data_IF_073312011672
#
_entry.id   IF_073312011672
#
_cell.length_a   1.000
_cell.length_b   1.000
_cell.length_c   1.000
_cell.angle_alpha   90.00
_cell.angle_beta   90.00
_cell.angle_gamma   90.00
#
_symmetry.space_group_name_H-M   'P 1'
#
loop_
_entity.id
_entity.type
_entity.pdbx_description
1 polymer ?
#
# COMPACT_ATOMS: atom_id res chain seq x y z
N UNK A 1 8.14 -49.54 -46.28
CA UNK A 1 7.40 -49.11 -45.27
C UNK A 1 8.02 -47.82 -44.49
N UNK A 2 7.22 -46.73 -44.76
CA UNK A 2 7.34 -45.29 -44.26
C UNK A 2 6.78 -45.40 -42.76
N UNK A 3 7.48 -44.95 -41.82
CA UNK A 3 6.90 -44.98 -40.52
C UNK A 3 6.66 -43.53 -40.24
N UNK A 4 5.52 -43.11 -40.45
CA UNK A 4 5.06 -41.37 -39.95
C UNK A 4 5.24 -41.54 -38.66
N UNK A 5 6.46 -41.07 -37.83
CA UNK A 5 6.28 -39.88 -37.01
C UNK A 5 5.07 -39.09 -37.00
N UNK A 6 4.58 -39.14 -36.21
CA UNK A 6 3.37 -38.55 -35.68
C UNK A 6 3.77 -37.28 -34.62
N UNK A 7 4.82 -36.35 -35.01
CA UNK A 7 4.93 -35.23 -33.69
C UNK A 7 3.46 -34.73 -33.30
N UNK A 8 2.73 -35.51 -32.09
CA UNK A 8 2.04 -34.43 -31.11
C UNK A 8 3.01 -32.97 -30.91
N UNK A 9 2.53 -32.27 -31.89
CA UNK A 9 2.79 -30.43 -30.79
C UNK A 9 1.51 -30.47 -29.99
N UNK A 10 1.78 -30.58 -28.81
CA UNK A 10 0.91 -29.84 -27.97
C UNK A 10 1.24 -28.65 -28.00
N UNK A 11 0.22 -28.21 -28.73
CA UNK A 11 -0.13 -26.34 -29.03
C UNK A 11 -0.72 -26.36 -26.82
N UNK A 12 0.80 -26.12 -26.10
CA UNK A 12 -0.70 -25.43 -24.77
C UNK A 12 -0.50 -24.49 -25.64
N UNK A 13 -1.80 -24.34 -25.44
CA UNK A 13 -2.37 -23.19 -25.46
C UNK A 13 -2.93 -22.35 -24.23
N UNK A 14 -1.86 -21.81 -23.77
CA UNK A 14 -1.92 -20.83 -22.94
C UNK A 14 -3.31 -20.28 -22.66
N UNK A 15 -4.10 -20.78 -22.40
CA UNK A 15 -5.32 -20.18 -21.65
C UNK A 15 -5.21 -19.26 -20.81
N UNK A 16 -5.20 -17.93 -20.86
CA UNK A 16 -4.87 -16.97 -20.15
C UNK A 16 -6.21 -16.83 -19.58
N UNK A 17 -6.51 -17.71 -18.67
CA UNK A 17 -7.65 -17.18 -17.68
C UNK A 17 -6.87 -16.10 -17.11
N UNK A 18 -8.19 -15.08 -17.41
CA UNK A 18 -7.68 -13.82 -16.04
C UNK A 18 -8.05 -13.82 -15.10
N UNK A 19 -7.03 -14.07 -13.89
CA UNK A 19 -7.33 -14.57 -12.93
C UNK A 19 -8.14 -13.46 -12.05
N UNK A 20 -8.86 -14.01 -11.69
CA UNK A 20 -9.21 -13.10 -10.77
C UNK A 20 -9.18 -13.62 -9.02
N UNK A 21 -8.39 -12.29 -8.58
CA UNK A 21 -7.65 -12.20 -7.32
C UNK A 21 -8.46 -12.42 -6.11
N UNK A 22 -8.54 -13.19 -5.34
CA UNK A 22 -9.37 -13.13 -3.96
C UNK A 22 -8.55 -13.33 -2.78
N UNK A 23 -9.48 -13.10 -1.63
CA UNK A 23 -9.27 -12.94 -0.34
C UNK A 23 -8.03 -14.67 -0.43
N UNK A 24 -6.73 -14.09 0.30
CA UNK A 24 -6.16 -15.15 0.85
C UNK A 24 -4.79 -15.23 -0.76
N UNK A 25 -5.06 -14.72 -1.60
CA UNK A 25 -4.33 -14.71 -2.62
C UNK A 25 -3.06 -13.64 -2.31
N UNK A 26 -1.84 -13.74 -3.31
CA UNK A 26 -1.12 -12.74 -3.35
C UNK A 26 -1.25 -11.65 -4.16
N UNK A 27 -1.39 -10.27 -4.02
CA UNK A 27 -2.04 -9.62 -4.88
C UNK A 27 -0.82 -9.18 -5.83
N UNK A 28 -1.36 -9.36 -7.61
CA UNK A 28 0.29 -8.92 -8.35
C UNK A 28 0.94 -7.71 -8.15
N UNK A 29 2.23 -7.97 -7.21
CA UNK A 29 2.80 -6.25 -7.60
C UNK A 29 3.39 -5.69 -8.68
N UNK A 30 3.32 -6.14 -9.89
CA UNK A 30 3.49 -5.63 -11.04
C UNK A 30 1.73 -4.77 -11.91
N UNK A 31 1.34 -5.39 -11.25
CA UNK A 31 -0.02 -4.73 -11.54
C UNK A 31 -0.33 -3.01 -10.88
N UNK A 32 -0.48 -2.27 -12.25
CA UNK A 32 -0.10 -1.01 -12.01
C UNK A 32 -1.02 -0.25 -13.54
N UNK A 33 -1.83 0.73 -13.38
CA UNK A 33 -2.75 1.43 -13.94
C UNK A 33 -2.55 3.11 -14.26
N UNK A 34 -2.74 4.22 -15.47
CA UNK A 34 -1.78 5.55 -15.30
C UNK A 34 -2.46 6.21 -14.28
N UNK A 35 -1.99 7.15 -13.77
CA UNK A 35 -2.23 8.17 -12.92
C UNK A 35 -3.43 8.81 -13.66
N UNK A 36 -4.82 9.54 -13.16
CA UNK A 36 -5.34 10.39 -13.80
C UNK A 36 -6.18 11.60 -12.44
N UNK A 37 -5.93 11.02 -10.83
CA UNK A 37 -5.69 12.65 -10.05
C UNK A 37 -4.39 12.18 -9.25
N UNK A 38 -4.18 13.55 -8.45
CA UNK A 38 -3.58 13.19 -7.26
C UNK A 38 -2.13 12.77 -7.04
N UNK A 39 -1.33 12.87 -8.49
CA UNK A 39 -0.45 12.31 -8.79
C UNK A 39 1.15 12.92 -8.05
N UNK A 40 1.48 12.26 -6.98
CA UNK A 40 2.75 12.96 -6.51
C UNK A 40 4.07 12.29 -6.85
N UNK A 41 4.02 11.13 -7.24
CA UNK A 41 5.57 10.76 -7.88
C UNK A 41 6.06 11.68 -9.20
N UNK A 42 5.05 11.86 -10.28
CA UNK A 42 5.85 12.31 -11.36
C UNK A 42 5.89 11.21 -12.33
N UNK A 43 5.52 10.30 -11.83
CA UNK A 43 5.47 8.50 -12.51
C UNK A 43 4.04 8.76 -13.57
N UNK A 44 3.90 8.07 -14.97
CA UNK A 44 3.17 7.81 -15.75
C UNK A 44 2.11 6.77 -15.10
N UNK A 45 2.45 6.03 -14.52
CA UNK A 45 1.52 4.93 -13.56
C UNK A 45 1.76 5.20 -12.36
N UNK A 46 1.19 4.53 -11.41
CA UNK A 46 0.89 3.55 -10.22
C UNK A 46 1.18 2.29 -10.26
N UNK A 47 1.92 1.71 -9.56
CA UNK A 47 2.12 0.04 -9.19
C UNK A 47 2.14 -0.37 -7.77
N UNK A 48 1.31 -1.63 -7.61
CA UNK A 48 1.28 -2.00 -6.27
C UNK A 48 2.48 -2.26 -5.84
N UNK A 49 4.22 -2.37 -6.62
CA UNK A 49 5.43 -2.86 -6.22
C UNK A 49 5.52 -1.39 -5.29
N UNK A 50 5.46 -0.20 -5.64
CA UNK A 50 5.41 0.70 -5.18
C UNK A 50 5.26 1.04 -3.17
N UNK A 51 4.15 -0.02 -2.95
CA UNK A 51 4.03 -0.13 -1.89
C UNK A 51 4.09 -1.65 -1.11
N UNK A 52 4.89 -2.10 -1.75
CA UNK A 52 5.61 -3.72 -1.32
C UNK A 52 6.69 -2.96 -0.80
N UNK A 53 6.81 -3.56 0.77
CA UNK A 53 8.56 -2.83 1.20
C UNK A 53 9.48 -4.03 0.64
N UNK A 54 9.19 -4.88 0.47
CA UNK A 54 10.48 -5.76 -0.14
C UNK A 54 11.10 -5.43 -1.58
N UNK A 55 9.67 -4.51 -2.50
CA UNK A 55 10.78 -4.29 -3.75
C UNK A 55 10.54 -2.61 -3.87
N UNK A 56 9.50 -1.78 -3.26
CA UNK A 56 10.10 -0.46 -3.11
C UNK A 56 11.56 0.25 -2.09
N UNK A 57 11.77 1.25 -2.60
CA UNK A 57 13.50 1.88 -2.12
C UNK A 57 13.48 2.41 -1.20
N UNK A 58 12.03 2.44 -0.68
CA UNK A 58 12.56 3.03 0.98
C UNK A 58 12.29 1.91 1.91
N UNK A 59 12.09 0.69 1.44
CA UNK A 59 11.77 -1.03 2.47
C UNK A 59 10.90 -0.42 3.50
N UNK A 60 9.42 0.30 3.54
CA UNK A 60 8.36 0.89 4.27
C UNK A 60 7.50 0.12 3.19
N UNK A 61 6.29 -1.04 3.82
CA UNK A 61 4.97 -1.53 3.39
C UNK A 61 4.12 -0.63 3.71
N UNK A 62 3.23 -1.18 3.26
CA UNK A 62 1.48 0.18 3.48
C UNK A 62 0.52 -1.72 3.73
N UNK A 63 -0.60 -0.78 4.05
CA UNK A 63 -1.68 -1.08 4.00
C UNK A 63 -2.37 -0.78 2.70
N UNK A 64 -3.23 -1.17 1.69
CA UNK A 64 -3.70 -0.82 0.44
C UNK A 64 -5.02 -1.18 0.29
N UNK A 65 -5.59 -0.39 0.19
CA UNK A 65 -6.97 0.16 -0.03
C UNK A 65 -7.51 0.05 -1.36
N UNK A 66 -7.81 -0.61 -2.70
CA UNK A 66 -8.26 -0.29 -3.72
C UNK A 66 -10.02 -0.46 -3.51
N UNK A 67 -10.54 1.29 -4.14
CA UNK A 67 -11.81 1.45 -3.96
C UNK A 67 -12.07 1.72 -5.51
N UNK A 68 -12.97 0.25 -6.50
CA UNK A 68 -13.01 0.27 -7.64
C UNK A 68 -14.48 1.04 -8.01
N UNK A 69 -14.45 2.07 -9.09
CA UNK A 69 -15.85 3.03 -8.85
C UNK A 69 -15.57 3.04 -10.62
N UNK A 70 -17.29 3.47 -10.82
CA UNK A 70 -17.12 4.44 -11.90
C UNK A 70 -17.98 5.96 -11.83
N UNK A 71 -17.54 6.58 -12.83
CA UNK A 71 -17.70 8.29 -12.58
C UNK A 71 -19.45 8.42 -12.38
N UNK A 72 -20.28 7.76 -12.82
CA UNK A 72 -21.62 7.58 -12.84
C UNK A 72 -22.21 6.75 -11.76
N UNK A 73 -21.64 6.29 -10.69
CA UNK A 73 -22.07 5.30 -9.51
C UNK A 73 -22.88 6.30 -8.26
N UNK A 74 -23.99 6.04 -8.24
CA UNK A 74 -24.54 6.79 -6.85
C UNK A 74 -23.74 6.12 -5.67
N UNK A 75 -23.34 5.35 -5.75
CA UNK A 75 -23.56 4.09 -4.60
C UNK A 75 -21.62 4.54 -4.14
N UNK A 76 -20.88 4.61 -4.94
CA UNK A 76 -19.75 5.06 -5.26
C UNK A 76 -19.63 6.59 -4.62
N UNK A 77 -20.28 7.57 -5.01
CA UNK A 77 -20.30 8.53 -4.39
C UNK A 77 -20.77 8.92 -2.91
N UNK A 78 -21.62 8.07 -2.39
CA UNK A 78 -21.32 7.80 -0.79
C UNK A 78 -20.94 7.26 -0.36
N UNK A 79 -19.69 6.23 -0.75
CA UNK A 79 -18.88 6.07 0.03
C UNK A 79 -16.98 6.85 0.19
N UNK A 80 -17.24 8.04 -0.89
CA UNK A 80 -16.90 8.33 -0.73
C UNK A 80 -15.90 9.54 0.55
N UNK A 81 -16.81 9.79 1.02
CA UNK A 81 -16.73 10.63 2.11
C UNK A 81 -16.30 10.27 3.07
N UNK A 82 -16.30 8.83 3.27
CA UNK A 82 -15.72 7.93 4.07
C UNK A 82 -14.52 7.44 3.83
N UNK A 83 -13.90 7.39 2.61
CA UNK A 83 -12.85 7.15 1.88
C UNK A 83 -11.38 8.20 2.72
N UNK A 84 -12.19 9.46 2.14
CA UNK A 84 -11.54 10.50 2.74
C UNK A 84 -11.04 10.81 3.98
N UNK A 85 -12.45 10.48 4.91
CA UNK A 85 -12.37 10.54 6.23
C UNK A 85 -11.06 9.63 6.74
N UNK A 86 -10.39 8.17 6.16
CA UNK A 86 -9.71 7.27 6.47
C UNK A 86 -8.18 7.48 6.12
N UNK A 87 -8.44 8.31 4.70
CA UNK A 87 -7.44 8.81 4.37
C UNK A 87 -6.53 9.38 5.26
N UNK A 88 -7.12 10.81 5.53
CA UNK A 88 -6.52 12.20 6.37
C UNK A 88 -6.54 11.72 7.97
N UNK A 89 -6.99 10.38 8.48
CA UNK A 89 -6.61 9.55 9.83
C UNK A 89 -5.34 8.90 9.39
N UNK A 90 -5.56 8.18 8.79
CA UNK A 90 -4.70 6.83 7.79
C UNK A 90 -3.41 6.78 7.23
N UNK A 91 -3.22 7.59 6.75
CA UNK A 91 -2.32 8.09 5.33
C UNK A 91 -0.58 8.19 5.90
N UNK A 92 -0.28 8.77 6.83
CA UNK A 92 1.10 8.76 7.80
C UNK A 92 1.01 7.45 8.96
N UNK A 93 0.11 6.29 9.04
CA UNK A 93 0.27 5.63 9.72
C UNK A 93 0.47 4.28 8.75
N UNK A 94 0.44 4.80 7.31
CA UNK A 94 1.04 3.60 6.35
C UNK A 94 -0.46 2.94 5.61
N UNK A 95 -1.28 3.70 5.39
CA UNK A 95 -2.63 3.29 4.73
C UNK A 95 -1.80 3.97 3.76
N UNK A 96 -2.67 3.09 2.62
CA UNK A 96 -2.45 3.72 1.13
C UNK A 96 -4.26 3.44 0.73
N UNK A 97 -4.42 4.27 -0.13
CA UNK A 97 -6.37 4.17 -0.60
C UNK A 97 -5.51 4.40 -1.52
N UNK A 98 -6.05 3.89 -2.63
CA UNK A 98 -6.28 3.91 -4.45
C UNK A 98 -7.37 3.81 -4.57
N UNK A 99 -8.13 5.20 -5.26
CA UNK A 99 -9.24 5.32 -6.58
C UNK A 99 -9.19 5.02 -7.44
N UNK A 100 -9.83 3.29 -7.90
CA UNK A 100 -9.53 2.82 -9.34
C UNK A 100 -10.85 3.20 -10.28
N UNK A 101 -10.84 4.27 -10.86
CA UNK A 101 -12.06 4.90 -11.56
C UNK A 101 -12.02 4.19 -13.19
N UNK A 102 -13.51 3.86 -13.58
CA UNK A 102 -13.71 3.90 -15.28
C UNK A 102 -14.40 4.48 -15.45
N UNK A 103 -15.12 4.26 -16.46
CA UNK A 103 -16.19 5.49 -17.62
C UNK A 103 -15.99 6.95 -17.18
N UNK A 104 -14.99 7.03 -17.23
CA UNK A 104 -14.89 8.90 -17.31
C UNK A 104 -15.60 9.82 -18.41
N UNK A 105 -15.91 10.78 -18.29
CA UNK A 105 -16.31 12.21 -19.24
C UNK A 105 -18.00 12.31 -18.55
N UNK A 106 -18.80 11.24 -18.21
CA UNK A 106 -20.63 11.27 -17.50
C UNK A 106 -20.70 10.45 -16.13
N UNK A 107 -20.75 11.86 -14.93
CA UNK A 107 -20.84 12.82 -14.99
C UNK A 107 -19.64 13.75 -15.08
N UNK A 108 -18.59 13.17 -14.89
CA UNK A 108 -17.51 13.89 -14.31
C UNK A 108 -16.55 13.06 -15.21
N UNK A 109 -14.98 14.02 -15.69
CA UNK A 109 -13.99 13.65 -16.19
C UNK A 109 -12.95 13.28 -14.53
N UNK A 110 -11.72 12.48 -14.57
CA UNK A 110 -11.63 11.83 -13.58
C UNK A 110 -10.43 13.22 -13.23
N UNK A 111 -10.55 14.02 -13.53
CA UNK A 111 -9.81 15.45 -12.62
C UNK A 111 -11.17 15.83 -11.72
N UNK A 112 -12.34 16.09 -12.91
CA UNK A 112 -13.94 16.47 -11.95
C UNK A 112 -14.48 15.65 -11.10
N UNK A 113 -14.16 14.46 -11.03
CA UNK A 113 -14.24 13.46 -9.41
C UNK A 113 -12.89 14.11 -8.55
N UNK A 114 -12.20 14.14 -8.85
CA UNK A 114 -10.80 14.85 -7.66
C UNK A 114 -11.64 16.11 -7.12
N UNK A 115 -12.05 17.14 -7.99
CA UNK A 115 -12.15 18.27 -7.64
C UNK A 115 -13.41 18.50 -6.95
N UNK A 116 -14.64 17.64 -7.42
CA UNK A 116 -16.00 17.85 -7.33
C UNK A 116 -16.05 16.66 -5.65
N UNK A 117 -15.27 16.16 -5.13
CA UNK A 117 -15.18 15.56 -3.89
C UNK A 117 -13.94 15.49 -2.84
N UNK A 118 -13.10 16.68 -3.64
CA UNK A 118 -12.06 16.90 -2.52
C UNK A 118 -10.66 16.00 -2.26
N UNK A 119 -10.85 14.94 -3.02
CA UNK A 119 -9.86 13.94 -2.89
C UNK A 119 -8.42 14.37 -2.74
N UNK A 120 -8.02 13.46 -1.19
CA UNK A 120 -6.48 13.31 -1.32
C UNK A 120 -5.55 12.29 -1.62
N UNK A 121 -5.87 11.33 -1.71
CA UNK A 121 -5.70 10.21 -2.34
C UNK A 121 -5.74 9.93 -3.92
N UNK A 122 -4.49 9.00 -4.05
CA UNK A 122 -4.02 8.45 -5.58
C UNK A 122 -5.60 8.18 -6.76
N UNK A 123 -6.03 8.70 -7.38
CA UNK A 123 -6.40 7.70 -8.60
C UNK A 123 -5.99 7.67 -9.88
N UNK A 124 -6.59 6.51 -10.18
CA UNK A 124 -5.80 5.75 -10.98
C UNK A 124 -6.64 5.56 -12.60
N UNK A 125 -6.62 5.31 -13.18
CA UNK A 125 -7.60 5.30 -14.45
C UNK A 125 -7.48 3.47 -15.25
N UNK A 126 -8.42 3.23 -14.50
CA UNK A 126 -8.66 1.74 -14.91
C UNK A 126 -9.40 2.16 -16.66
N UNK A 127 -8.24 1.93 -17.66
CA UNK A 127 -8.64 1.88 -19.00
C UNK A 127 -9.34 0.85 -19.39
N UNK A 128 -11.00 1.27 -20.25
CA UNK A 128 -11.85 0.45 -20.62
C UNK A 128 -11.53 -0.38 -21.83
N UNK A 129 -10.72 -1.99 -21.50
CA UNK A 129 -11.01 -2.63 -23.07
C UNK A 129 -12.16 -2.52 -23.40
N UNK A 130 -12.08 -2.44 -24.81
CA UNK A 130 -13.52 -1.56 -25.53
C UNK A 130 -13.88 -2.90 -25.53
N UNK A 131 -14.68 -3.20 -24.77
CA UNK A 131 -15.68 -4.11 -25.06
C UNK A 131 -17.20 -3.69 -24.67
N UNK A 132 -17.83 -3.16 -25.83
CA UNK A 132 -19.26 -2.86 -25.52
C UNK A 132 -20.19 -3.53 -24.67
N UNK A 133 -20.03 -4.13 -23.95
CA UNK A 133 -20.29 -5.24 -22.72
C UNK A 133 -20.20 -5.68 -21.56
N UNK A 134 -18.73 -5.29 -21.07
CA UNK A 134 -18.06 -5.72 -20.38
C UNK A 134 -18.27 -3.84 -19.51
N UNK A 135 -18.72 -3.96 -18.24
CA UNK A 135 -18.23 -2.87 -17.00
C UNK A 135 -17.29 -3.05 -16.45
N UNK A 136 -16.32 -2.02 -16.44
CA UNK A 136 -14.98 -2.16 -15.87
C UNK A 136 -13.88 -2.45 -16.52
N UNK A 137 -12.81 -1.38 -16.09
CA UNK A 137 -11.56 -2.05 -16.94
C UNK A 137 -10.61 -3.05 -16.66
N UNK A 138 -9.14 -3.66 -17.38
CA UNK A 138 -8.41 -4.60 -16.41
C UNK A 138 -8.49 -4.49 -15.17
N UNK A 139 -8.38 -3.88 -14.41
CA UNK A 139 -8.03 -3.76 -13.13
C UNK A 139 -9.10 -4.41 -12.39
N UNK A 140 -10.25 -3.72 -12.65
CA UNK A 140 -11.33 -4.11 -11.84
C UNK A 140 -11.90 -5.64 -11.99
N UNK A 141 -12.07 -5.69 -13.06
CA UNK A 141 -11.68 -7.62 -13.48
C UNK A 141 -10.45 -8.58 -12.75
N UNK A 142 -9.47 -7.89 -12.39
CA UNK A 142 -8.40 -8.35 -11.63
C UNK A 142 -9.05 -8.89 -10.45
N UNK A 143 -9.92 -8.04 -10.12
CA UNK A 143 -9.88 -8.28 -8.16
C UNK A 143 -11.59 -8.29 -8.13
N UNK A 144 -12.40 -8.22 -8.69
CA UNK A 144 -13.91 -8.24 -9.03
C UNK A 144 -14.30 -8.62 -10.37
N UNK A 145 -15.53 -9.55 -10.22
CA UNK A 145 -16.03 -9.99 -11.30
C UNK A 145 -18.01 -9.74 -11.01
N UNK A 146 -17.83 -8.97 -10.43
CA UNK A 146 -19.54 -8.23 -9.95
C UNK A 146 -19.61 -6.99 -10.62
N UNK A 147 -19.65 -5.75 -9.27
CA UNK A 147 -19.97 -4.60 -9.32
C UNK A 147 -19.72 -3.59 -8.48
N UNK A 148 -19.93 -2.17 -9.00
CA UNK A 148 -19.15 -1.23 -8.29
C UNK A 148 -20.05 -0.51 -7.15
N UNK A 149 -19.75 -0.10 -6.08
CA UNK A 149 -18.32 -0.04 -5.46
C UNK A 149 -17.61 -1.40 -5.06
N UNK A 150 -16.41 -1.80 -5.44
CA UNK A 150 -15.93 -2.57 -5.14
C UNK A 150 -14.67 -2.73 -4.04
N UNK A 151 -14.46 -2.67 -2.87
CA UNK A 151 -13.14 -2.57 -1.96
C UNK A 151 -12.66 -3.91 -1.98
N UNK A 152 -11.51 -3.74 -2.11
CA UNK A 152 -10.28 -4.65 -2.16
C UNK A 152 -9.10 -3.94 -0.80
N UNK A 153 -8.93 -4.81 -0.08
CA UNK A 153 -7.71 -4.42 0.98
C UNK A 153 -7.03 -5.99 1.12
N UNK A 154 -5.59 -5.02 0.95
CA UNK A 154 -4.33 -5.82 0.55
C UNK A 154 -3.80 -5.50 2.50
N UNK A 155 -2.66 -6.45 2.81
CA UNK A 155 -2.09 -6.40 4.40
C UNK A 155 -0.60 -5.91 3.66
N UNK A 156 0.45 -4.97 4.32
CA UNK A 156 1.96 -5.31 4.19
C UNK A 156 2.54 -6.34 3.52
N UNK A 157 2.28 -7.51 3.91
CA UNK A 157 2.42 -8.93 3.46
C UNK A 157 2.26 -9.20 1.81
N UNK A 158 1.35 -7.92 1.34
CA UNK A 158 0.45 -8.22 -0.13
C UNK A 158 -0.50 -9.37 -0.34
N UNK A 159 -0.88 -9.84 0.81
CA UNK A 159 -2.37 -10.54 0.57
C UNK A 159 -3.36 -9.79 1.04
N UNK A 160 -4.42 -10.32 0.09
CA UNK A 160 -5.60 -9.88 0.15
C UNK A 160 -5.95 -10.56 1.17
N UNK A 161 -7.04 -9.69 2.20
CA UNK A 161 -7.51 -9.90 3.06
C UNK A 161 -8.68 -9.39 3.19
N UNK A 162 -9.32 -8.83 2.04
CA UNK A 162 -10.71 -8.40 2.14
C UNK A 162 -11.34 -8.04 0.73
N UNK A 163 -12.41 -8.82 -0.18
CA UNK A 163 -12.56 -8.23 -1.27
C UNK A 163 -14.16 -8.18 -1.44
N UNK A 164 -14.83 -7.18 -1.40
CA UNK A 164 -16.45 -7.03 -1.77
C UNK A 164 -16.90 -6.33 -2.75
N UNK A 165 -17.72 -6.31 -3.16
CA UNK A 165 -18.57 -5.54 -4.10
C UNK A 165 -19.59 -4.86 -3.32
N UNK A 166 -20.58 -3.56 -3.94
CA UNK A 166 -21.28 -3.07 -2.83
C UNK A 166 -20.93 -2.26 -2.35
N UNK A 167 -22.30 -1.07 -1.59
CA UNK A 167 -22.19 -0.25 -0.68
C UNK A 167 -22.92 -0.75 0.64
N UNK A 168 -22.38 -1.35 1.37
CA UNK A 168 -22.97 -1.76 2.77
C UNK A 168 -24.19 -0.23 3.58
N UNK A 169 -23.52 0.79 3.07
CA UNK A 169 -23.98 1.87 4.41
C UNK A 169 -22.53 2.17 5.20
N UNK A 170 -23.21 2.56 6.40
CA UNK A 170 -22.33 3.03 7.71
C UNK A 170 -21.77 1.47 8.36
N UNK A 171 -22.32 0.71 8.17
CA UNK A 171 -22.31 -0.87 8.62
C UNK A 171 -21.12 -1.01 8.17
N UNK A 172 -20.81 -1.11 6.18
CA UNK A 172 -20.16 -1.85 5.50
C UNK A 172 -18.87 -1.27 5.98
N UNK A 173 -19.11 -0.36 5.89
CA UNK A 173 -17.64 0.95 6.71
C UNK A 173 -17.21 0.71 7.35
N UNK A 174 -17.94 0.60 8.73
CA UNK A 174 -17.39 0.28 10.08
C UNK A 174 -16.77 -1.10 9.68
N UNK A 175 -17.46 -1.91 8.96
CA UNK A 175 -16.02 -3.45 8.96
C UNK A 175 -14.85 -3.14 8.30
N UNK A 176 -15.26 -2.72 7.35
CA UNK A 176 -13.91 -1.74 6.39
C UNK A 176 -13.10 -1.11 7.47
N UNK A 177 -12.99 -0.39 8.11
CA UNK A 177 -12.46 0.37 9.53
C UNK A 177 -11.68 -0.85 10.29
N UNK A 178 -12.20 -1.72 10.85
CA UNK A 178 -11.68 -2.33 11.50
C UNK A 178 -10.81 -3.51 10.81
N UNK A 179 -11.25 -3.87 9.61
CA UNK A 179 -10.10 -4.41 8.82
C UNK A 179 -9.17 -3.87 8.78
N UNK A 180 -9.11 -2.55 8.44
CA UNK A 180 -7.84 -1.73 8.11
C UNK A 180 -6.59 -1.33 9.31
N UNK A 181 -7.49 -1.37 10.43
CA UNK A 181 -6.82 -1.06 11.88
C UNK A 181 -6.34 -2.22 12.39
N UNK A 182 -6.77 -3.75 12.21
CA UNK A 182 -6.33 -4.69 12.36
C UNK A 182 -4.94 -4.47 11.79
N UNK A 183 -5.02 -4.83 10.38
CA UNK A 183 -4.14 -4.94 9.59
C UNK A 183 -2.92 -3.75 9.94
N UNK A 184 -3.36 -2.87 10.02
CA UNK A 184 -2.25 -1.52 10.47
C UNK A 184 -1.57 -2.11 11.59
N UNK A 185 -1.75 -2.60 13.20
CA UNK A 185 -1.86 -2.49 13.62
C UNK A 185 -0.59 -4.03 14.05
N UNK A 186 -1.03 -4.72 13.29
CA UNK A 186 -0.14 -6.28 12.83
C UNK A 186 1.10 -5.54 11.77
N UNK A 187 1.14 -4.52 11.46
CA UNK A 187 2.09 -4.08 10.23
C UNK A 187 3.29 -2.80 11.27
N UNK A 188 3.84 -3.41 12.01
CA UNK A 188 5.51 -2.72 12.63
C UNK A 188 5.92 -1.36 11.83
N UNK A 189 6.17 -2.23 10.35
CA UNK A 189 6.98 -1.58 9.53
C UNK A 189 6.16 -0.56 8.55
N UNK A 190 4.70 -0.53 9.13
CA UNK A 190 3.94 0.77 8.01
C UNK A 190 3.63 1.75 9.27
N UNK A 191 4.06 1.81 9.99
CA UNK A 191 3.67 2.86 11.30
C UNK A 191 5.27 3.56 11.79
N UNK A 192 6.18 2.77 12.16
CA UNK A 192 7.08 2.59 12.76
C UNK A 192 6.99 3.24 13.85
N UNK A 193 7.39 3.69 15.12
CA UNK A 193 7.77 3.74 16.10
C UNK A 193 8.53 5.15 16.33
N UNK A 194 8.14 6.35 16.07
CA UNK A 194 8.47 7.51 15.47
C UNK A 194 9.95 7.72 16.65
N UNK A 195 10.03 6.97 17.32
CA UNK A 195 10.69 7.76 18.68
C UNK A 195 12.43 7.34 18.34
N UNK A 196 13.15 8.39 17.90
CA UNK A 196 14.47 8.50 17.62
C UNK A 196 14.98 8.17 18.60
N UNK A 197 15.68 7.19 18.47
CA UNK A 197 16.70 6.45 19.24
C UNK A 197 16.39 5.08 19.71
N UNK A 198 15.34 4.40 19.55
CA UNK A 198 14.49 3.29 20.06
C UNK A 198 14.86 2.15 18.52
N UNK A 199 15.65 1.81 18.57
CA UNK A 199 16.15 1.24 17.26
C UNK A 199 16.16 -0.90 17.28
N UNK A 200 16.40 -0.76 18.86
CA UNK A 200 15.82 -2.27 19.25
C UNK A 200 14.45 -2.73 19.48
N UNK A 201 13.38 -1.17 19.86
CA UNK A 201 12.46 -1.88 19.94
C UNK A 201 11.90 -2.37 21.43
N UNK A 202 12.87 -1.63 22.28
CA UNK A 202 12.65 -2.86 23.76
C UNK A 202 11.45 -1.82 24.54
N UNK A 203 10.63 -2.20 25.11
CA UNK A 203 10.32 -1.71 26.07
C UNK A 203 10.07 -1.76 27.75
N UNK A 204 9.15 -0.87 28.15
CA UNK A 204 9.58 -0.68 30.08
C UNK A 204 8.18 -2.07 29.96
N UNK A 205 7.93 -1.94 31.35
CA UNK A 205 6.74 -2.84 32.15
C UNK A 205 5.67 -1.84 31.77
N UNK A 206 5.79 -0.46 31.64
CA UNK A 206 4.67 0.59 31.49
C UNK A 206 4.15 0.98 29.86
N UNK A 207 4.74 0.06 29.09
CA UNK A 207 4.81 -0.25 27.64
C UNK A 207 5.64 1.00 27.28
N UNK A 208 6.64 1.71 27.73
CA UNK A 208 7.27 3.32 27.64
C UNK A 208 8.64 2.81 26.90
N UNK A 209 8.82 3.14 25.64
CA UNK A 209 10.16 2.72 24.78
C UNK A 209 11.77 3.03 25.52
N UNK A 210 12.26 2.08 25.62
CA UNK A 210 13.61 1.85 26.37
C UNK A 210 14.79 2.55 25.61
N UNK A 211 15.35 3.92 25.79
CA UNK A 211 16.25 4.19 24.38
C UNK A 211 17.63 3.58 25.24
N UNK A 212 18.50 3.26 24.80
CA UNK A 212 19.45 3.02 25.65
C UNK A 212 21.15 2.55 24.52
N UNK A 213 21.88 2.06 25.65
CA UNK A 213 23.32 1.18 24.91
C UNK A 213 23.11 0.49 23.83
N UNK A 214 21.64 -0.48 24.24
CA UNK A 214 21.52 -1.91 23.00
C UNK A 214 21.31 -0.93 21.86
N UNK A 215 19.94 0.24 21.80
CA UNK A 215 19.72 0.52 20.77
C UNK A 215 21.38 1.16 19.81
N UNK A 216 22.39 1.74 20.49
CA UNK A 216 23.47 2.19 20.30
C UNK A 216 24.61 1.04 19.64
N UNK A 217 24.25 0.00 20.26
CA UNK A 217 25.06 -1.24 19.67
C UNK A 217 24.50 -1.67 18.19
N UNK A 218 23.08 -1.67 18.41
CA UNK A 218 21.86 -2.00 17.65
C UNK A 218 22.81 -1.21 15.97
N UNK A 219 22.31 0.22 16.63
CA UNK A 219 23.02 1.18 15.48
C UNK A 219 24.29 0.95 14.61
N UNK A 220 24.88 0.39 15.36
CA UNK A 220 26.33 0.27 14.96
C UNK A 220 26.35 -1.02 14.10
N UNK A 221 25.62 -2.17 14.11
CA UNK A 221 25.57 -3.74 13.55
C UNK A 221 24.94 -2.76 12.31
N UNK A 222 23.64 -2.22 12.18
CA UNK A 222 22.84 -1.75 11.06
C UNK A 222 24.22 -0.72 10.08
N UNK A 223 25.00 0.24 10.21
CA UNK A 223 25.89 0.53 9.90
C UNK A 223 26.76 -0.30 9.12
N UNK A 224 27.10 -1.07 9.99
CA UNK A 224 28.31 -2.13 9.36
C UNK A 224 27.60 -3.22 9.12
N UNK A 225 26.99 -3.83 8.75
CA UNK A 225 26.43 -5.09 8.00
C UNK A 225 26.03 -4.41 6.67
N UNK A 226 25.96 -5.43 5.80
CA UNK A 226 26.03 -5.04 4.07
C UNK A 226 23.63 -5.75 3.94
N UNK A 227 23.44 -5.58 5.34
CA UNK A 227 21.88 -5.51 5.67
C UNK A 227 20.87 -4.82 4.79
N UNK A 228 19.61 -4.86 4.27
CA UNK A 228 19.19 -4.01 3.51
C UNK A 228 18.44 -3.21 5.05
N UNK A 229 18.62 -1.93 5.14
CA UNK A 229 18.06 -0.71 6.88
C UNK A 229 16.68 -1.05 5.94
N UNK A 230 15.70 -1.08 6.87
CA UNK A 230 14.34 -1.13 6.87
C UNK A 230 13.99 0.73 6.76
N UNK A 231 13.00 1.22 6.59
CA UNK A 231 12.65 2.54 6.39
C UNK A 231 12.09 3.16 7.69
N UNK A 232 12.20 2.20 8.99
CA UNK A 232 12.19 2.22 10.48
C UNK A 232 13.29 2.59 10.77
N UNK A 233 14.09 1.91 10.91
CA UNK A 233 15.24 1.73 11.86
C UNK A 233 16.27 3.16 10.76
N UNK A 234 16.01 3.53 9.71
CA UNK A 234 16.88 4.12 8.90
C UNK A 234 16.13 5.90 9.31
N UNK A 235 14.75 5.36 10.05
CA UNK A 235 14.26 6.86 10.31
C UNK A 235 14.47 7.28 11.89
N UNK A 236 14.53 5.83 12.87
CA UNK A 236 14.61 5.86 14.42
C UNK A 236 16.71 6.29 14.26
N UNK A 237 17.44 5.65 13.46
CA UNK A 237 18.89 5.74 13.63
C UNK A 237 19.60 6.99 13.03
N UNK A 238 18.43 8.09 12.02
CA UNK A 238 19.16 9.30 11.41
C UNK A 238 19.27 10.38 12.14
N UNK A 239 20.16 10.40 13.11
CA UNK A 239 20.52 11.78 14.29
C UNK A 239 20.93 12.72 13.59
N UNK A 240 21.20 12.60 12.57
CA UNK A 240 22.07 13.93 11.83
C UNK A 240 20.49 14.54 10.82
N UNK A 241 19.32 13.88 10.38
CA UNK A 241 18.38 14.66 9.52
C UNK A 241 19.08 14.71 8.33
N UNK A 242 20.05 13.83 7.70
CA UNK A 242 20.49 13.83 6.34
C UNK A 242 19.71 12.71 5.17
N UNK A 243 19.07 12.04 5.84
CA UNK A 243 18.33 10.68 5.10
C UNK A 243 19.58 9.36 4.96
N UNK A 244 20.76 10.21 5.83
CA UNK A 244 22.26 8.62 5.59
C UNK A 244 22.24 7.86 6.76
N UNK A 245 22.04 6.62 7.15
CA UNK A 245 22.75 6.57 8.07
C UNK A 245 23.97 5.83 7.88
N UNK A 246 24.43 6.40 9.11
CA UNK A 246 26.49 6.37 8.83
C UNK A 246 27.00 6.42 10.47
N UNK A 247 28.37 6.76 10.34
CA UNK A 247 28.92 6.83 11.59
C UNK A 247 28.84 8.15 11.99
N UNK A 248 28.49 9.29 11.17
CA UNK A 248 28.13 10.47 12.16
C UNK A 248 26.86 10.10 13.16
N UNK A 249 25.70 9.47 12.58
CA UNK A 249 24.53 9.24 13.44
C UNK A 249 24.95 8.42 14.47
N UNK A 250 26.10 7.68 14.80
CA UNK A 250 26.19 6.87 15.60
C UNK A 250 27.01 7.88 16.67
N UNK A 251 27.53 8.73 16.25
CA UNK A 251 28.68 9.53 17.38
C UNK A 251 27.17 10.70 17.96
N UNK A 252 26.31 11.12 16.78
CA UNK A 252 25.43 11.88 17.38
C UNK A 252 24.95 11.16 18.65
N UNK A 253 24.18 9.70 18.61
CA UNK A 253 23.35 9.05 19.40
C UNK A 253 24.22 8.83 20.57
N UNK A 254 25.80 8.35 20.45
CA UNK A 254 26.22 8.09 21.65
C UNK A 254 26.37 9.42 22.51
N UNK A 255 26.44 10.81 22.25
CA UNK A 255 26.55 11.93 22.22
C UNK A 255 25.69 12.38 23.21
N UNK A 256 24.17 12.11 22.78
CA UNK A 256 22.87 12.25 23.38
C UNK A 256 22.32 11.56 24.69
N UNK A 257 23.26 10.00 24.67
CA UNK A 257 23.45 8.78 25.34
C UNK A 257 24.17 9.52 26.52
N UNK A 258 25.33 9.83 26.69
CA UNK A 258 25.95 10.20 27.62
C UNK A 258 25.70 11.66 27.98
N UNK A 259 25.02 12.21 27.41
CA UNK A 259 24.11 13.70 28.05
C UNK A 259 22.95 13.30 28.47
N UNK A 260 22.63 12.19 28.57
CA UNK A 260 21.13 11.75 29.30
C UNK A 260 19.91 12.51 28.67
N UNK A 261 20.03 12.57 27.74
CA UNK A 261 19.13 13.20 26.88
C UNK A 261 17.76 12.53 26.75
N UNK A 262 17.86 11.20 26.53
CA UNK A 262 16.89 9.97 27.06
C UNK A 262 16.34 9.52 28.54
N UNK A 263 16.81 10.43 29.62
CA UNK A 263 16.92 9.99 31.00
C UNK A 263 15.80 10.88 31.52
N UNK A 264 14.59 9.91 31.20
CA UNK A 264 13.03 10.84 31.64
C UNK A 264 12.96 10.44 33.21
#
# INVERSE_FOLDING_TARGET
MKNKLITIILLLLNLSYSQVYTVGDTAPSDFGLPWCGNNTTGNDSLFLMDFNGTLNETGRPYVIWIMSFTSWCPYCEQEVPYTQDFYEIYADSGLIIIGMGSDWGQPYTCEGWVENFGLGYPIISDLDTYNEYEYGGQGMNLFTDTYVPSNIIINHNMEIIYSQSGFDGEAGMNNIFNIITSALDQCYLCTCSELLGDIDHSFSNEDEPIIDVIDLLKLSDLISSDDQINHCERGQGDFTGDGLLNTIDLFAFATMLAEGAFNN
#
